data_IF_620336802041
#
_entry.id   IF_620336802041
#
_cell.length_a   1.000
_cell.length_b   1.000
_cell.length_c   1.000
_cell.angle_alpha   90.00
_cell.angle_beta   90.00
_cell.angle_gamma   90.00
#
_symmetry.space_group_name_H-M   'P 1'
#
loop_
_entity.id
_entity.type
_entity.pdbx_description
1 polymer ?
#
# COMPACT_ATOMS: atom_id res chain seq x y z
N UNK A 1 39.48 -33.38 -0.62
CA UNK A 1 39.09 -32.47 -1.67
C UNK A 1 37.91 -32.40 -2.41
N UNK A 2 36.55 -33.17 -1.54
CA UNK A 2 35.25 -32.76 -2.09
C UNK A 2 34.73 -32.02 -1.18
N UNK A 3 35.21 -31.91 0.27
CA UNK A 3 34.69 -31.21 1.49
C UNK A 3 34.92 -29.51 1.23
N UNK A 4 36.03 -29.56 0.84
CA UNK A 4 36.47 -27.98 0.72
C UNK A 4 35.65 -27.02 -0.36
N UNK A 5 35.17 -27.92 -1.74
CA UNK A 5 34.52 -27.49 -2.32
C UNK A 5 33.27 -27.26 -1.88
N UNK A 6 32.58 -27.80 -0.68
CA UNK A 6 31.38 -27.44 -0.42
C UNK A 6 30.87 -26.50 0.54
N UNK A 7 32.18 -26.14 1.31
CA UNK A 7 32.05 -25.11 2.37
C UNK A 7 31.85 -23.38 0.90
N UNK A 8 32.58 -23.64 0.09
CA UNK A 8 32.58 -22.80 -0.66
C UNK A 8 30.82 -22.32 -1.55
N UNK A 9 30.45 -23.10 -1.68
CA UNK A 9 28.92 -22.66 -1.95
C UNK A 9 28.01 -22.08 -1.25
N UNK A 10 28.03 -22.50 0.13
CA UNK A 10 27.48 -22.14 1.89
C UNK A 10 27.72 -20.33 1.79
N UNK A 11 29.09 -19.80 1.19
CA UNK A 11 29.69 -18.80 1.51
C UNK A 11 29.02 -17.91 0.45
N UNK A 12 28.97 -18.34 -0.87
CA UNK A 12 28.76 -17.17 -2.06
C UNK A 12 26.83 -17.55 -2.03
N UNK A 13 26.54 -18.02 -1.22
CA UNK A 13 24.45 -17.75 -0.99
C UNK A 13 24.08 -17.03 -0.26
N UNK A 14 25.48 -16.87 1.19
CA UNK A 14 25.32 -15.63 2.28
C UNK A 14 25.85 -14.01 1.89
N UNK A 15 26.58 -13.99 0.49
CA UNK A 15 26.82 -12.24 0.69
C UNK A 15 25.66 -11.91 -0.45
N UNK A 16 24.52 -13.17 -1.52
CA UNK A 16 23.74 -12.16 -2.50
C UNK A 16 22.40 -11.41 -1.53
N UNK A 17 22.58 -11.40 -0.68
CA UNK A 17 20.97 -11.14 -0.14
C UNK A 17 21.06 -9.60 1.17
N UNK A 18 22.26 -9.39 1.47
CA UNK A 18 22.96 -7.96 2.35
C UNK A 18 22.51 -6.77 1.15
N UNK A 19 22.28 -7.22 0.08
CA UNK A 19 22.14 -5.33 -0.59
C UNK A 19 21.29 -5.08 -1.13
N UNK A 20 20.21 -5.15 -0.32
CA UNK A 20 18.86 -4.49 -0.62
C UNK A 20 18.27 -3.94 0.79
N UNK A 21 18.69 -4.10 1.91
CA UNK A 21 17.86 -3.61 3.09
C UNK A 21 18.27 -1.78 2.97
N UNK A 22 17.39 -0.86 2.59
CA UNK A 22 17.71 1.05 2.38
C UNK A 22 17.42 0.47 4.22
N UNK A 23 18.76 1.51 4.66
CA UNK A 23 18.92 1.25 6.06
C UNK A 23 17.62 2.47 6.25
N UNK A 24 16.71 2.15 6.92
CA UNK A 24 16.01 3.30 7.91
C UNK A 24 16.67 4.43 8.07
N UNK A 25 16.25 5.36 7.64
CA UNK A 25 17.48 6.76 7.74
C UNK A 25 17.32 7.30 9.28
N UNK A 26 18.39 7.54 10.06
CA UNK A 26 18.81 7.61 11.48
C UNK A 26 17.31 8.71 11.84
N UNK A 27 17.03 9.95 10.87
CA UNK A 27 16.06 10.53 10.84
C UNK A 27 14.40 10.23 11.48
N UNK A 28 13.88 9.40 10.43
CA UNK A 28 12.84 8.42 10.88
C UNK A 28 13.07 7.55 12.08
N UNK A 29 14.42 6.92 12.25
CA UNK A 29 14.10 6.08 13.69
C UNK A 29 13.33 7.01 14.63
N UNK A 30 14.26 8.25 15.41
CA UNK A 30 13.75 8.80 16.45
C UNK A 30 12.20 9.48 16.50
N UNK A 31 11.66 8.93 15.15
CA UNK A 31 10.15 9.40 15.49
C UNK A 31 9.18 8.72 15.02
N UNK A 32 9.63 6.86 15.22
CA UNK A 32 9.04 6.10 14.61
C UNK A 32 7.41 5.62 15.55
N UNK A 33 7.97 5.89 17.23
CA UNK A 33 7.24 5.32 18.03
C UNK A 33 6.14 6.28 17.86
N UNK A 34 5.93 7.97 17.41
CA UNK A 34 4.42 8.98 17.17
C UNK A 34 4.29 8.35 15.51
N UNK A 35 4.95 8.18 14.59
CA UNK A 35 4.59 7.88 12.83
C UNK A 35 3.71 6.89 13.22
N UNK A 36 4.45 5.81 13.40
CA UNK A 36 3.45 4.10 13.48
C UNK A 36 2.28 4.07 13.99
N UNK A 37 1.68 4.68 15.16
CA UNK A 37 0.43 5.08 15.62
C UNK A 37 -0.06 6.13 14.71
N UNK A 38 0.39 6.92 14.31
CA UNK A 38 -0.41 8.17 13.81
C UNK A 38 -0.79 7.63 11.89
N UNK A 39 0.43 6.59 11.19
CA UNK A 39 -0.20 5.71 10.37
C UNK A 39 -1.15 4.65 10.61
N UNK A 40 -1.50 4.11 11.70
CA UNK A 40 -2.46 3.05 11.72
C UNK A 40 -3.75 3.51 12.03
N UNK A 41 -3.47 5.09 12.73
CA UNK A 41 -4.70 5.75 12.90
C UNK A 41 -5.50 6.29 11.74
N UNK A 42 -4.54 6.72 10.82
CA UNK A 42 -5.05 7.17 9.81
C UNK A 42 -5.64 6.15 8.82
N UNK A 43 -5.04 5.11 8.97
CA UNK A 43 -5.28 3.66 8.02
C UNK A 43 -7.00 3.24 8.48
N UNK A 44 -6.96 3.08 9.53
CA UNK A 44 -8.17 2.99 10.46
C UNK A 44 -9.51 4.11 10.18
N UNK A 45 -8.83 5.16 9.87
CA UNK A 45 -9.92 6.20 9.83
C UNK A 45 -9.92 6.41 7.98
N UNK A 46 -9.27 5.99 6.93
CA UNK A 46 -9.91 5.61 6.16
C UNK A 46 -10.68 4.47 5.89
N UNK A 47 -10.13 3.58 6.66
CA UNK A 47 -11.00 1.93 6.28
C UNK A 47 -12.50 2.49 6.70
N UNK A 48 -12.78 3.18 7.86
CA UNK A 48 -13.77 3.52 8.80
C UNK A 48 -15.02 4.47 8.03
N UNK A 49 -14.58 5.29 7.35
CA UNK A 49 -15.56 6.66 6.59
C UNK A 49 -15.60 6.00 5.20
N UNK A 50 -14.97 4.89 4.61
CA UNK A 50 -15.25 4.42 3.43
C UNK A 50 -16.25 3.85 3.45
N UNK A 51 -17.46 4.38 2.14
CA UNK A 51 -18.38 3.56 1.92
C UNK A 51 -18.41 2.50 1.24
N UNK A 52 -19.56 1.42 1.46
CA UNK A 52 -19.62 0.29 0.73
C UNK A 52 -19.60 0.30 -0.76
N UNK A 53 -19.70 1.14 -1.44
CA UNK A 53 -19.36 1.36 -2.85
C UNK A 53 -18.08 1.92 -2.94
N UNK A 54 -16.93 1.80 -1.78
CA UNK A 54 -15.46 2.17 -2.34
C UNK A 54 -15.39 3.70 -2.25
N UNK A 55 -16.68 4.77 -2.22
CA UNK A 55 -16.46 6.06 -2.73
C UNK A 55 -16.10 6.53 -0.58
N UNK A 56 -15.64 7.57 -0.81
CA UNK A 56 -15.56 8.88 0.89
C UNK A 56 -16.51 9.61 0.83
N UNK A 57 -17.13 10.33 2.29
CA UNK A 57 -17.55 11.53 2.18
C UNK A 57 -16.46 12.90 1.78
N UNK A 58 -17.47 13.82 1.78
CA UNK A 58 -17.05 15.21 1.28
C UNK A 58 -17.11 15.60 0.18
N UNK A 59 -16.49 16.55 -0.55
CA UNK A 59 -16.69 16.96 -1.45
C UNK A 59 -15.96 16.21 -1.98
N UNK A 60 -15.59 15.75 -3.50
CA UNK A 60 -14.95 14.43 -4.28
C UNK A 60 -14.75 13.20 -3.99
N UNK A 61 -15.35 13.08 -2.92
CA UNK A 61 -14.98 11.17 -2.01
C UNK A 61 -15.32 10.63 -3.53
N UNK A 62 -16.22 10.63 -4.68
CA UNK A 62 -17.03 10.32 -5.13
C UNK A 62 -16.08 10.03 -6.44
N UNK A 63 -15.09 10.61 -6.69
CA UNK A 63 -13.66 10.74 -7.51
C UNK A 63 -13.23 9.89 -7.75
N UNK A 64 -12.65 9.38 -8.66
CA UNK A 64 -11.39 8.40 -8.88
C UNK A 64 -10.46 8.35 -8.09
N UNK A 65 -10.26 9.79 -8.13
CA UNK A 65 -8.83 10.23 -7.13
C UNK A 65 -8.57 9.83 -6.00
N UNK A 66 -9.89 10.46 -5.20
CA UNK A 66 -9.84 9.78 -3.54
C UNK A 66 -9.63 8.43 -3.67
N UNK A 67 -10.45 7.38 -4.16
CA UNK A 67 -10.21 5.43 -3.49
C UNK A 67 -8.78 5.30 -4.10
N UNK A 68 -8.31 5.87 -5.18
CA UNK A 68 -6.76 5.33 -5.56
C UNK A 68 -5.95 5.71 -4.52
N UNK A 69 -5.83 7.20 -4.03
CA UNK A 69 -5.36 7.91 -3.29
C UNK A 69 -4.96 6.84 -1.92
N UNK A 70 -6.77 6.79 -1.18
CA UNK A 70 -6.58 5.73 0.05
C UNK A 70 -5.68 3.99 -0.09
N UNK A 71 -6.05 4.05 -1.22
CA UNK A 71 -5.79 2.37 -1.61
C UNK A 71 -4.45 2.23 -2.03
N UNK A 72 -3.65 3.29 -2.34
CA UNK A 72 -2.10 3.60 -2.35
C UNK A 72 -1.86 3.34 -1.12
N UNK A 73 -2.08 4.35 -0.27
CA UNK A 73 -1.57 4.50 1.25
C UNK A 73 -1.79 3.12 2.22
N UNK A 74 -2.88 2.90 1.86
CA UNK A 74 -3.22 1.35 2.45
C UNK A 74 -1.85 -0.10 1.83
N UNK A 75 -1.58 0.06 0.53
CA UNK A 75 -0.79 -1.05 -0.09
C UNK A 75 0.60 -0.35 0.17
N UNK A 76 1.04 1.26 0.17
CA UNK A 76 2.43 1.45 0.84
C UNK A 76 2.84 1.13 2.01
N UNK A 77 2.18 0.60 3.22
CA UNK A 77 2.57 0.28 4.47
C UNK A 77 2.48 -1.48 4.61
N UNK A 78 1.96 -1.90 3.68
CA UNK A 78 2.49 -3.29 3.04
C UNK A 78 0.95 -4.07 3.61
N UNK A 79 -0.37 -3.69 3.43
CA UNK A 79 -1.04 -4.28 3.72
C UNK A 79 -1.23 -5.02 2.42
N UNK A 80 -2.18 -6.11 2.45
CA UNK A 80 -3.03 -6.43 1.20
C UNK A 80 -3.86 -6.86 1.08
N UNK A 81 -4.73 -6.85 -0.50
CA UNK A 81 -5.86 -6.91 -0.65
C UNK A 81 -6.21 -8.50 -0.49
N UNK A 82 -5.18 -9.50 -0.11
CA UNK A 82 -5.79 -10.95 0.02
C UNK A 82 -6.16 -11.40 1.59
N UNK A 83 -5.59 -10.42 2.49
CA UNK A 83 -5.50 -10.63 3.90
C UNK A 83 -5.08 -9.73 4.78
N UNK A 84 -5.41 -9.59 6.13
CA UNK A 84 -5.67 -8.50 7.12
C UNK A 84 -6.56 -7.94 7.07
N UNK A 85 -6.06 -6.87 8.31
CA UNK A 85 -7.99 -6.06 8.18
C UNK A 85 -8.27 -5.07 7.51
N UNK A 86 -6.90 -4.93 6.18
CA UNK A 86 -7.23 -3.63 5.34
C UNK A 86 -7.74 -4.36 3.99
N UNK A 87 -7.67 -6.30 4.02
CA UNK A 87 -8.45 -6.59 2.58
C UNK A 87 -9.50 -5.92 1.90
N UNK A 88 -10.18 -5.94 3.11
CA UNK A 88 -11.96 -5.72 2.20
C UNK A 88 -11.91 -3.83 1.74
N UNK A 89 -11.38 -3.25 2.46
CA UNK A 89 -10.99 -1.75 2.17
C UNK A 89 -10.28 -1.78 1.02
N UNK A 90 -9.58 -2.12 0.54
CA UNK A 90 -8.25 -1.73 0.09
C UNK A 90 -9.70 -2.14 -1.57
N UNK A 91 -9.12 -3.88 -1.57
CA UNK A 91 -10.40 -3.96 -2.62
C UNK A 91 -11.50 -3.27 -2.82
N UNK A 92 -12.12 -2.80 -1.63
CA UNK A 92 -13.39 -1.65 -2.72
C UNK A 92 -12.59 -0.45 -3.10
N UNK A 93 -11.27 0.04 -2.49
CA UNK A 93 -11.06 1.11 -3.70
C UNK A 93 -10.57 0.67 -4.66
N UNK A 94 -10.04 -0.66 -4.66
CA UNK A 94 -9.91 -1.19 -6.37
C UNK A 94 -11.03 -1.18 -7.00
N UNK A 95 -12.03 -1.93 -6.85
CA UNK A 95 -12.75 -2.07 -7.30
C UNK A 95 -13.65 -0.85 -7.90
N UNK A 96 -13.26 0.41 -7.03
CA UNK A 96 -14.30 1.58 -7.21
C UNK A 96 -13.60 2.26 -8.79
N UNK A 97 -12.44 2.35 -8.69
CA UNK A 97 -11.73 2.32 -9.62
C UNK A 97 -11.71 1.90 -11.20
N UNK A 98 -11.64 0.78 -10.56
CA UNK A 98 -12.27 -0.41 -12.00
C UNK A 98 -13.44 -0.23 -12.51
N UNK A 99 -14.14 -0.71 -11.90
CA UNK A 99 -15.62 -0.15 -12.11
C UNK A 99 -15.61 1.43 -12.57
N UNK A 100 -15.24 2.29 -12.87
CA UNK A 100 -14.89 3.58 -13.45
C UNK A 100 -14.33 4.35 -14.21
N UNK A 101 -13.51 2.71 -15.29
CA UNK A 101 -12.83 2.84 -16.23
C UNK A 101 -14.11 2.52 -17.60
N UNK A 102 -13.82 4.08 -18.38
CA UNK A 102 -13.87 4.47 -19.39
C UNK A 102 -13.59 3.86 -20.68
N UNK A 103 -14.34 3.40 -22.15
CA UNK A 103 -14.31 2.02 -22.67
C UNK A 103 -12.66 2.86 -23.79
N UNK A 104 -12.55 4.24 -23.51
CA UNK A 104 -10.75 4.65 -24.20
C UNK A 104 -10.40 4.68 -23.09
N UNK A 105 -10.21 3.99 -21.98
CA UNK A 105 -9.02 3.51 -20.77
C UNK A 105 -8.75 4.94 -19.53
N UNK A 106 -9.60 5.70 -19.49
CA UNK A 106 -9.65 7.08 -19.04
C UNK A 106 -10.45 6.20 -17.58
N UNK A 107 -9.67 6.73 -16.44
CA UNK A 107 -10.37 6.49 -15.22
C UNK A 107 -11.05 7.64 -14.48
N UNK A 108 -12.31 7.43 -14.39
CA UNK A 108 -13.43 9.18 -13.82
C UNK A 108 -14.62 8.63 -13.65
N UNK A 109 -14.70 9.28 -12.54
CA UNK A 109 -16.17 9.81 -11.54
C UNK A 109 -15.93 10.87 -10.83
N UNK A 110 -17.24 11.54 -10.86
CA UNK A 110 -17.66 12.91 -9.70
C UNK A 110 -17.72 13.66 -11.07
N UNK A 111 -17.66 15.13 -10.71
CA UNK A 111 -17.37 15.76 -11.43
C UNK A 111 -15.79 16.68 -10.77
N UNK A 112 -14.73 16.11 -10.79
CA UNK A 112 -13.78 16.56 -10.31
C UNK A 112 -12.81 17.33 -11.11
N UNK A 113 -12.66 16.99 -12.62
CA UNK A 113 -12.36 17.61 -13.78
C UNK A 113 -12.76 17.61 -14.81
N UNK A 114 -14.00 18.45 -14.51
CA UNK A 114 -15.14 18.92 -15.79
C UNK A 114 -15.56 20.61 -15.50
#
# INVERSE_FOLDING_TARGET
MKFFRSLLCVALLATGTAASQSQADPVFLEWRDKIDPAIENALQFLARVQREDGSFPESYGDSTGIPALAGMAILSKGHLPTEGPFAEPLNRCIDFVLENQKSNGLFEKGNAGT
#
